data_IF_639127997340
#
_entry.id   IF_639127997340
#
_cell.length_a   1.000
_cell.length_b   1.000
_cell.length_c   1.000
_cell.angle_alpha   90.00
_cell.angle_beta   90.00
_cell.angle_gamma   90.00
#
_symmetry.space_group_name_H-M   'P 1'
#
loop_
_entity.id
_entity.type
_entity.pdbx_description
1 polymer ?
#
# COMPACT_ATOMS: atom_id res chain seq x y z
N UNK A 1 14.02 -34.38 -14.53
CA UNK A 1 15.30 -33.92 -13.65
C UNK A 1 14.60 -32.57 -12.54
N UNK A 2 15.27 -33.60 -11.58
CA UNK A 2 14.82 -32.41 -9.99
C UNK A 2 15.53 -31.18 -10.34
N UNK A 3 15.08 -29.69 -10.70
CA UNK A 3 16.18 -28.75 -11.31
C UNK A 3 17.40 -28.41 -10.10
N UNK A 4 16.63 -28.51 -8.49
CA UNK A 4 18.14 -28.91 -7.90
C UNK A 4 17.68 -29.76 -6.65
N UNK A 5 19.15 -30.84 -7.22
CA UNK A 5 19.40 -32.46 -6.56
C UNK A 5 19.48 -32.17 -4.88
N UNK A 6 20.14 -30.80 -4.01
CA UNK A 6 20.70 -30.22 -2.80
C UNK A 6 20.17 -29.24 -2.34
N UNK A 7 18.67 -28.73 -2.63
CA UNK A 7 18.02 -27.75 -2.14
C UNK A 7 17.31 -28.38 -1.03
N UNK A 8 17.62 -27.56 0.05
CA UNK A 8 16.70 -27.93 1.64
C UNK A 8 15.28 -27.23 1.32
N UNK A 9 14.76 -28.32 1.99
CA UNK A 9 13.08 -27.31 2.48
C UNK A 9 13.24 -26.13 3.05
N UNK A 10 14.27 -25.43 3.50
CA UNK A 10 14.27 -24.45 3.85
C UNK A 10 14.60 -23.37 2.74
N UNK A 11 15.82 -23.68 1.59
CA UNK A 11 16.31 -22.76 0.91
C UNK A 11 14.86 -22.56 -0.52
N UNK A 12 14.09 -23.72 -0.73
CA UNK A 12 13.29 -23.80 -1.03
C UNK A 12 11.75 -22.90 -0.59
N UNK A 13 11.42 -22.56 0.32
CA UNK A 13 10.86 -21.75 1.15
C UNK A 13 11.33 -20.35 0.94
N UNK A 14 12.78 -20.39 1.67
CA UNK A 14 13.15 -18.48 1.26
C UNK A 14 12.95 -18.35 -0.62
N UNK A 15 13.39 -19.12 -1.76
CA UNK A 15 13.60 -18.80 -2.92
C UNK A 15 12.20 -18.31 -2.95
N UNK A 16 10.85 -19.22 -2.61
CA UNK A 16 9.58 -18.66 -2.95
C UNK A 16 9.11 -17.44 -2.15
N UNK A 17 9.39 -16.85 -1.22
CA UNK A 17 9.49 -15.93 -0.48
C UNK A 17 10.39 -14.72 -0.92
N UNK A 18 10.66 -15.22 -1.77
CA UNK A 18 11.92 -14.14 -2.33
C UNK A 18 11.45 -13.83 -4.14
N UNK A 19 10.94 -14.43 -4.41
CA UNK A 19 9.81 -14.85 -5.60
C UNK A 19 8.66 -14.09 -5.52
N UNK A 20 8.31 -13.97 -4.36
CA UNK A 20 6.47 -13.97 -4.27
C UNK A 20 6.89 -11.98 -3.63
N UNK A 21 7.89 -11.49 -3.15
CA UNK A 21 8.10 -10.06 -3.26
C UNK A 21 7.60 -9.43 -4.48
N UNK A 22 6.64 -8.52 -4.33
CA UNK A 22 6.69 -7.72 -5.69
C UNK A 22 7.83 -6.77 -5.47
N UNK A 23 8.89 -6.77 -6.66
CA UNK A 23 9.82 -6.37 -6.88
C UNK A 23 9.48 -5.08 -7.04
N UNK A 24 8.33 -4.86 -7.42
CA UNK A 24 7.48 -3.62 -8.39
C UNK A 24 8.09 -2.25 -7.39
N UNK A 25 8.92 -1.63 -7.73
CA UNK A 25 8.61 -0.19 -6.25
C UNK A 25 7.26 0.88 -6.85
N UNK A 26 6.96 1.41 -5.81
CA UNK A 26 6.15 2.16 -5.85
C UNK A 26 6.17 3.13 -7.14
N UNK A 27 4.96 3.42 -7.69
CA UNK A 27 4.50 4.47 -8.57
C UNK A 27 5.11 5.60 -8.24
N UNK A 28 5.52 6.92 -8.99
CA UNK A 28 6.15 8.25 -8.52
C UNK A 28 4.62 9.01 -7.77
N UNK A 29 3.50 8.69 -8.40
CA UNK A 29 2.45 8.88 -8.31
C UNK A 29 1.94 8.35 -6.78
N UNK A 30 1.96 7.20 -6.91
CA UNK A 30 1.79 6.63 -5.27
C UNK A 30 2.39 7.47 -4.40
N UNK A 31 4.14 7.43 -4.30
CA UNK A 31 4.88 7.99 -3.47
C UNK A 31 4.33 9.49 -3.53
N UNK A 32 4.03 9.95 -4.31
CA UNK A 32 3.75 11.55 -4.50
C UNK A 32 2.54 11.93 -3.58
N UNK A 33 1.80 10.79 -3.27
CA UNK A 33 0.32 10.95 -2.90
C UNK A 33 0.42 10.39 -1.17
N UNK A 34 1.52 9.55 -0.76
CA UNK A 34 1.53 9.33 0.26
C UNK A 34 2.48 10.56 0.92
N UNK A 35 3.31 11.61 0.22
CA UNK A 35 4.13 12.58 0.64
C UNK A 35 3.27 13.56 0.96
N UNK A 36 2.47 13.66 0.38
CA UNK A 36 1.40 14.86 0.57
C UNK A 36 0.26 14.57 1.52
N UNK A 37 0.07 13.62 2.19
CA UNK A 37 -0.82 13.11 3.10
C UNK A 37 0.04 12.50 4.71
N UNK A 38 1.53 12.85 3.97
CA UNK A 38 2.48 12.92 5.34
C UNK A 38 2.22 14.27 5.76
N UNK A 39 2.60 15.25 4.87
CA UNK A 39 2.48 16.75 5.70
C UNK A 39 1.02 17.34 5.91
N UNK A 40 0.13 16.55 5.21
CA UNK A 40 -1.09 17.63 5.80
C UNK A 40 -0.89 16.78 7.28
N UNK A 41 -0.78 15.22 7.76
CA UNK A 41 -0.85 14.64 9.09
C UNK A 41 0.22 15.91 9.66
N UNK A 42 1.25 15.95 9.41
CA UNK A 42 2.34 16.52 10.10
C UNK A 42 1.94 18.63 10.37
N UNK A 43 0.70 18.77 9.55
CA UNK A 43 0.31 20.12 9.62
C UNK A 43 -0.16 20.13 10.40
N UNK A 44 -1.22 18.97 11.03
CA UNK A 44 -2.66 18.75 11.51
C UNK A 44 -3.79 19.21 11.02
N UNK A 45 -3.71 19.28 9.63
CA UNK A 45 -5.01 19.15 8.54
C UNK A 45 -5.44 17.34 8.51
N UNK A 46 -5.85 17.28 9.92
CA UNK A 46 -6.42 15.89 9.69
C UNK A 46 -8.25 16.19 9.28
N UNK A 47 -8.86 14.90 8.73
CA UNK A 47 -10.01 14.89 8.54
C UNK A 47 -10.39 13.80 9.27
N UNK A 48 -11.94 13.87 10.39
CA UNK A 48 -12.42 12.71 11.23
C UNK A 48 -13.36 11.94 9.66
N UNK A 49 -13.57 10.75 10.01
CA UNK A 49 -14.68 9.52 9.05
C UNK A 49 -15.77 9.92 8.91
N UNK A 50 -15.90 11.33 10.39
CA UNK A 50 -17.15 11.22 10.88
C UNK A 50 -17.84 12.58 9.83
N UNK A 51 -16.54 13.63 9.89
CA UNK A 51 -16.74 14.97 8.99
C UNK A 51 -16.69 14.30 7.52
N UNK A 52 -15.63 13.69 7.10
CA UNK A 52 -16.14 13.02 5.68
C UNK A 52 -17.37 12.37 5.18
N UNK A 53 -17.79 12.02 6.15
CA UNK A 53 -19.52 11.12 6.01
C UNK A 53 -20.47 12.37 5.54
N UNK A 54 -20.34 13.64 6.66
CA UNK A 54 -21.20 14.46 6.87
C UNK A 54 -21.17 15.59 5.55
N UNK A 55 -19.59 15.50 4.59
CA UNK A 55 -19.58 16.25 3.90
C UNK A 55 -19.73 15.59 2.39
N UNK A 56 -20.23 14.16 2.04
CA UNK A 56 -20.27 13.02 1.60
C UNK A 56 -21.82 13.24 1.56
N UNK A 57 -22.70 13.04 2.74
CA UNK A 57 -23.95 13.16 2.54
C UNK A 57 -24.48 14.17 1.77
N UNK A 58 -24.08 15.45 2.43
CA UNK A 58 -24.47 16.97 2.07
C UNK A 58 -24.41 17.18 0.59
N UNK A 59 -23.06 16.58 -0.34
CA UNK A 59 -23.15 16.49 -1.23
C UNK A 59 -24.09 15.48 -2.41
N UNK A 60 -24.32 14.27 -2.02
CA UNK A 60 -25.61 13.22 -2.76
C UNK A 60 -26.96 14.15 -2.17
N UNK A 61 -27.05 14.95 -1.15
CA UNK A 61 -28.59 15.23 -0.61
C UNK A 61 -28.84 15.94 -1.34
N UNK A 62 -27.90 17.24 -1.96
CA UNK A 62 -27.87 18.27 -3.57
C UNK A 62 -28.12 17.72 -4.64
N UNK A 63 -28.33 16.80 -5.12
CA UNK A 63 -27.91 16.06 -6.10
C UNK A 63 -29.13 15.43 -7.03
#
# INVERSE_FOLDING_TARGET
>A
MKRYPRETFDDVIRRLMNTAEDEEPLSAEAVQGIEESLEDIKAGRLYTLEEARTELQAVWDTQ
#
